data_IF_277212316347
#
_entry.id   IF_277212316347
#
_cell.length_a   1.000
_cell.length_b   1.000
_cell.length_c   1.000
_cell.angle_alpha   90.00
_cell.angle_beta   90.00
_cell.angle_gamma   90.00
#
_symmetry.space_group_name_H-M   'P 1'
#
loop_
_entity.id
_entity.type
_entity.pdbx_description
1 polymer ?
#
# COMPACT_ATOMS: atom_id res chain seq x y z
N UNK A 1 49.51 -38.88 10.63
CA UNK A 1 48.93 -39.19 9.10
C UNK A 1 47.69 -40.21 9.04
N UNK A 2 46.65 -40.46 8.64
CA UNK A 2 45.67 -41.68 8.30
C UNK A 2 44.88 -41.73 9.65
N UNK A 3 44.03 -41.28 9.28
CA UNK A 3 42.13 -41.97 9.00
C UNK A 3 42.14 -43.22 9.49
N UNK A 4 40.93 -43.37 10.01
CA UNK A 4 40.77 -45.20 10.17
C UNK A 4 39.02 -45.03 10.73
N UNK A 5 38.23 -44.67 9.86
CA UNK A 5 36.63 -45.32 10.45
C UNK A 5 36.68 -46.59 10.33
N UNK A 6 36.10 -47.61 11.32
CA UNK A 6 35.95 -48.50 11.84
C UNK A 6 34.22 -48.95 11.23
N UNK A 7 33.82 -49.82 10.90
CA UNK A 7 32.61 -49.59 10.07
C UNK A 7 31.54 -51.28 11.25
N UNK A 8 30.52 -49.93 11.18
CA UNK A 8 29.27 -51.61 11.49
C UNK A 8 29.22 -52.81 12.12
N UNK A 9 28.61 -52.60 13.05
CA UNK A 9 27.54 -53.79 13.47
C UNK A 9 26.15 -53.78 13.99
N UNK A 10 25.21 -54.01 12.89
CA UNK A 10 23.55 -54.39 13.52
C UNK A 10 23.51 -55.45 14.59
N UNK A 11 22.39 -55.09 15.66
CA UNK A 11 21.94 -55.74 16.34
C UNK A 11 20.73 -55.27 16.66
N UNK A 12 19.58 -56.33 16.71
CA UNK A 12 18.36 -55.95 16.76
C UNK A 12 18.16 -56.14 18.17
N UNK A 13 17.54 -54.70 19.06
CA UNK A 13 16.57 -55.35 19.88
C UNK A 13 15.37 -54.75 19.83
N UNK A 14 14.20 -55.31 20.18
CA UNK A 14 12.68 -54.41 20.34
C UNK A 14 12.53 -54.44 21.56
N UNK A 15 12.89 -52.90 21.92
CA UNK A 15 11.74 -52.32 23.05
C UNK A 15 10.42 -51.71 22.62
N UNK A 16 9.41 -52.19 23.43
CA UNK A 16 8.17 -51.72 22.81
C UNK A 16 8.37 -50.41 23.84
N UNK A 17 7.10 -50.12 23.47
CA UNK A 17 6.57 -48.64 24.30
C UNK A 17 6.82 -47.80 24.77
N UNK A 18 6.54 -46.35 24.50
CA UNK A 18 5.87 -45.44 24.89
C UNK A 18 4.96 -43.95 23.63
N UNK A 19 3.93 -44.12 23.48
CA UNK A 19 3.10 -43.11 22.51
C UNK A 19 2.25 -42.50 23.56
N UNK A 20 2.95 -41.38 23.68
CA UNK A 20 2.03 -40.18 24.65
C UNK A 20 2.95 -39.09 24.28
N UNK A 21 2.32 -38.20 24.05
CA UNK A 21 2.43 -35.97 24.65
C UNK A 21 3.02 -35.25 23.02
N UNK A 22 2.09 -34.81 22.42
CA UNK A 22 1.57 -33.36 22.44
C UNK A 22 2.78 -32.65 21.54
N UNK A 23 2.09 -32.28 20.53
CA UNK A 23 1.63 -31.31 19.31
C UNK A 23 3.13 -30.21 19.58
N UNK A 24 4.20 -30.14 19.31
CA UNK A 24 5.01 -28.79 19.41
C UNK A 24 4.93 -28.86 17.49
N UNK A 25 3.66 -28.02 17.30
CA UNK A 25 3.78 -27.12 15.86
C UNK A 25 3.98 -26.09 16.23
N UNK A 26 5.53 -25.86 16.03
CA UNK A 26 5.87 -24.52 15.86
C UNK A 26 4.88 -23.72 15.01
N UNK A 27 4.24 -23.00 15.09
CA UNK A 27 3.61 -22.16 14.23
C UNK A 27 4.71 -20.81 14.63
N UNK A 28 5.64 -20.95 13.33
CA UNK A 28 6.18 -19.99 13.02
C UNK A 28 5.42 -18.69 12.65
N UNK A 29 5.29 -18.10 13.25
CA UNK A 29 4.12 -16.83 13.18
C UNK A 29 4.50 -16.31 12.00
N UNK A 30 3.82 -17.01 10.62
CA UNK A 30 3.99 -16.28 9.82
C UNK A 30 3.83 -14.75 9.52
N UNK A 31 5.12 -13.88 9.94
CA UNK A 31 4.65 -12.59 10.00
C UNK A 31 3.73 -11.96 8.43
N UNK A 32 2.71 -11.83 8.61
CA UNK A 32 1.28 -11.77 7.99
C UNK A 32 2.58 -10.59 6.98
N UNK A 33 2.74 -10.94 5.61
CA UNK A 33 3.54 -9.73 4.82
C UNK A 33 2.55 -9.26 4.43
N UNK A 34 2.61 -7.61 4.79
CA UNK A 34 1.14 -6.87 4.51
C UNK A 34 1.32 -6.98 3.12
N UNK A 35 0.38 -7.43 2.60
CA UNK A 35 -0.19 -7.57 1.64
C UNK A 35 0.18 -6.08 0.77
N UNK A 36 1.25 -6.15 -0.85
CA UNK A 36 1.85 -5.29 -1.51
C UNK A 36 -0.15 -4.61 -1.81
N UNK A 37 0.64 -3.36 -1.98
CA UNK A 37 -1.17 -2.44 -2.32
C UNK A 37 -1.23 -2.73 -3.93
N UNK A 38 -2.20 -3.59 -4.05
CA UNK A 38 -2.97 -3.26 -4.86
C UNK A 38 -3.82 -2.35 -5.68
N UNK A 39 -3.83 -1.95 -6.61
CA UNK A 39 -4.93 -1.40 -7.63
C UNK A 39 -6.35 -1.29 -6.72
N UNK A 40 -6.89 -2.53 -6.75
CA UNK A 40 -8.11 -2.89 -5.82
C UNK A 40 -8.03 -2.44 -4.83
N UNK A 41 -7.31 -2.96 -4.37
CA UNK A 41 -7.32 -2.00 -2.31
C UNK A 41 -6.69 -0.61 -2.18
N UNK A 42 -6.44 -0.20 -3.03
CA UNK A 42 -6.06 1.71 -3.46
C UNK A 42 -7.51 1.88 -3.93
N UNK A 43 -8.24 1.45 -4.05
CA UNK A 43 -9.47 2.10 -4.95
C UNK A 43 -10.61 1.69 -3.93
N UNK A 44 -10.16 1.03 -3.11
CA UNK A 44 -11.58 0.89 -1.81
C UNK A 44 -11.25 1.77 -0.84
N UNK A 45 -9.70 2.02 -0.70
CA UNK A 45 -9.84 3.19 0.21
C UNK A 45 -10.27 4.76 -0.38
N UNK A 46 -9.76 4.55 -2.22
CA UNK A 46 -9.70 6.56 -2.14
C UNK A 46 -11.21 6.38 -2.74
N UNK A 47 -12.40 5.35 -3.25
CA UNK A 47 -13.16 5.49 -3.12
C UNK A 47 -14.46 5.93 -2.78
N UNK A 48 -13.92 5.69 -1.60
CA UNK A 48 -14.98 5.87 -0.76
C UNK A 48 -15.79 7.10 -0.07
N UNK A 49 -16.49 7.44 0.42
CA UNK A 49 -17.86 8.54 0.33
C UNK A 49 -17.54 9.60 1.99
N UNK A 50 -16.63 9.08 2.85
CA UNK A 50 -16.41 9.53 4.30
C UNK A 50 -14.94 8.86 4.65
N UNK A 51 -14.41 9.60 5.22
CA UNK A 51 -13.92 9.71 6.11
C UNK A 51 -13.17 8.48 6.87
N UNK A 52 -14.30 8.02 7.91
CA UNK A 52 -15.05 7.16 8.46
C UNK A 52 -14.75 5.73 7.67
N UNK A 53 -15.21 5.75 6.33
CA UNK A 53 -15.24 4.40 5.50
C UNK A 53 -14.31 4.12 5.04
N UNK A 54 -13.30 5.19 4.32
CA UNK A 54 -12.00 5.44 3.93
C UNK A 54 -10.64 4.58 5.11
N UNK A 55 -11.48 5.20 6.63
CA UNK A 55 -10.57 4.12 7.79
C UNK A 55 -10.65 3.12 7.99
N UNK A 56 -11.84 2.67 7.95
CA UNK A 56 -12.49 1.24 7.99
C UNK A 56 -11.62 0.39 6.97
N UNK A 57 -11.96 0.81 5.40
CA UNK A 57 -11.24 0.40 4.46
C UNK A 57 -9.46 0.26 4.54
N UNK A 58 -8.98 1.25 5.14
CA UNK A 58 -7.45 1.52 5.11
C UNK A 58 -6.61 0.95 6.39
N UNK A 59 -7.64 0.21 7.24
CA UNK A 59 -7.29 -0.44 8.17
C UNK A 59 -6.99 -1.61 8.08
N UNK A 60 -7.70 -2.31 7.11
CA UNK A 60 -7.46 -3.81 6.36
C UNK A 60 -6.07 -3.66 5.33
N UNK A 61 -5.36 -2.64 5.42
CA UNK A 61 -4.04 -2.51 4.76
C UNK A 61 -2.92 -2.88 5.73
N UNK A 62 -3.07 -3.10 7.44
CA UNK A 62 -2.10 -3.54 8.14
C UNK A 62 -0.38 -2.43 8.20
N UNK A 63 -1.78 -1.06 7.88
CA UNK A 63 -0.19 -0.24 7.87
C UNK A 63 -0.06 1.03 8.87
N UNK A 64 0.96 1.42 9.29
CA UNK A 64 0.80 2.74 10.80
C UNK A 64 0.21 3.84 10.05
N UNK A 65 -1.24 3.82 10.91
CA UNK A 65 -2.11 5.52 10.78
C UNK A 65 -1.10 6.57 10.85
N UNK A 66 -0.93 7.40 9.96
CA UNK A 66 0.02 8.71 10.65
C UNK A 66 -0.90 9.51 12.22
N UNK A 67 -0.01 10.26 12.65
CA UNK A 67 0.10 10.64 13.90
C UNK A 67 -1.07 11.79 13.85
N UNK A 68 -1.54 12.28 14.66
CA UNK A 68 -2.53 13.63 14.86
C UNK A 68 -1.69 14.77 14.66
N UNK A 69 -0.19 14.72 14.97
CA UNK A 69 0.58 15.76 14.62
C UNK A 69 1.32 15.63 13.41
N UNK A 70 1.26 14.96 12.68
CA UNK A 70 1.74 14.93 10.92
C UNK A 70 0.79 15.17 10.49
N UNK A 71 -0.49 14.88 10.48
CA UNK A 71 -1.90 15.37 10.05
C UNK A 71 -2.11 16.90 10.59
N UNK A 72 -2.18 17.73 11.51
CA UNK A 72 -2.18 18.65 11.72
C UNK A 72 -1.29 19.68 11.39
N UNK A 73 -0.11 19.25 10.76
CA UNK A 73 0.91 20.61 10.20
C UNK A 73 0.35 20.04 8.91
N UNK A 74 -0.10 19.09 8.12
CA UNK A 74 -0.89 19.22 6.70
C UNK A 74 -1.79 20.00 6.26
N UNK A 75 -2.31 19.64 7.33
CA UNK A 75 -4.27 20.48 7.72
C UNK A 75 -3.74 21.72 7.64
N UNK A 76 -2.85 22.27 8.70
CA UNK A 76 -3.26 23.97 8.55
C UNK A 76 -2.72 24.78 7.18
N UNK A 77 -1.61 23.85 6.69
CA UNK A 77 -0.75 24.21 5.22
C UNK A 77 -1.95 24.23 4.34
N UNK A 78 -3.11 23.27 4.40
CA UNK A 78 -4.24 22.99 3.17
C UNK A 78 -5.19 24.50 3.09
N UNK A 79 -5.30 24.38 4.73
CA UNK A 79 -6.14 25.07 4.97
C UNK A 79 -6.30 26.82 4.89
N UNK A 80 -4.45 27.19 5.05
CA UNK A 80 -4.14 28.13 4.74
C UNK A 80 -4.26 28.64 3.62
N UNK A 81 -4.00 27.72 2.57
CA UNK A 81 -4.25 27.84 1.17
C UNK A 81 -5.48 27.77 0.21
N UNK A 82 -6.04 27.03 1.07
CA UNK A 82 -7.62 26.32 0.49
C UNK A 82 -8.44 27.30 0.58
N UNK A 83 -8.69 28.00 2.17
CA UNK A 83 -9.86 27.84 2.53
C UNK A 83 -10.22 27.10 3.19
N UNK A 84 -11.55 27.66 4.22
CA UNK A 84 -12.94 26.29 4.31
C UNK A 84 -12.14 25.54 5.64
N UNK A 85 -12.63 23.98 5.59
CA UNK A 85 -11.99 23.19 6.37
C UNK A 85 -11.61 21.80 5.85
N UNK A 86 -10.78 20.66 5.88
CA UNK A 86 -10.57 19.07 5.23
C UNK A 86 -10.47 18.34 6.80
N UNK A 87 -11.08 17.22 6.38
CA UNK A 87 -11.05 15.61 7.28
C UNK A 87 -10.17 15.13 6.41
N UNK A 88 -9.33 14.41 7.48
CA UNK A 88 -8.07 13.79 6.55
C UNK A 88 -7.60 12.93 7.64
N UNK A 89 -7.25 11.71 6.35
CA UNK A 89 -6.79 10.62 7.13
C UNK A 89 -5.29 10.17 6.66
N UNK A 90 -4.14 9.14 6.61
CA UNK A 90 -3.66 9.21 6.25
C UNK A 90 -2.39 7.43 6.99
N UNK A 91 -2.34 6.90 5.84
CA UNK A 91 -0.70 5.65 6.71
C UNK A 91 0.36 5.66 5.73
N UNK A 92 0.77 4.90 6.23
CA UNK A 92 2.54 4.52 6.23
C UNK A 92 2.74 3.33 6.45
N UNK A 93 4.03 2.88 4.70
CA UNK A 93 4.21 1.90 5.73
C UNK A 93 5.98 1.84 5.09
N UNK A 94 6.55 1.32 5.79
CA UNK A 94 8.15 1.66 5.47
C UNK A 94 8.41 0.07 4.40
N UNK A 95 9.23 0.77 3.29
CA UNK A 95 9.61 -0.79 2.14
C UNK A 95 11.63 -0.11 2.29
N UNK A 96 11.53 -1.25 1.49
CA UNK A 96 13.15 -0.93 0.76
C UNK A 96 12.92 0.40 0.20
N UNK A 97 13.91 0.93 -0.31
CA UNK A 97 14.07 2.31 -1.16
C UNK A 97 13.18 3.09 -0.30
N UNK A 98 12.10 3.55 0.30
CA UNK A 98 11.34 4.13 1.00
C UNK A 98 10.07 4.03 1.50
N UNK A 99 9.18 5.05 2.12
CA UNK A 99 8.35 4.77 2.93
C UNK A 99 7.09 5.14 1.75
N UNK A 100 6.02 4.24 1.47
CA UNK A 100 4.56 4.12 0.90
C UNK A 100 3.63 5.34 1.61
N UNK A 101 2.76 5.81 1.56
CA UNK A 101 2.01 6.84 1.98
C UNK A 101 0.74 6.84 1.09
N UNK A 102 -0.35 6.85 1.78
CA UNK A 102 -1.62 6.72 1.43
C UNK A 102 -2.02 7.83 2.75
N UNK A 103 -2.85 8.65 1.80
CA UNK A 103 -3.87 9.49 2.11
C UNK A 103 -5.12 9.47 1.43
N UNK A 104 -6.24 10.18 2.49
CA UNK A 104 -7.74 10.71 1.51
C UNK A 104 -7.98 11.49 2.83
N UNK A 105 -9.03 12.34 2.21
CA UNK A 105 -9.20 13.94 3.05
C UNK A 105 -10.40 14.26 1.73
N UNK A 106 -11.49 15.26 3.00
CA UNK A 106 -12.33 16.05 1.95
C UNK A 106 -12.29 17.15 2.74
N UNK A 107 -11.94 18.11 1.47
CA UNK A 107 -12.33 19.62 1.61
C UNK A 107 -13.99 20.15 1.64
N UNK A 108 -14.11 20.95 2.49
CA UNK A 108 -15.31 21.50 2.07
C UNK A 108 -14.90 22.71 2.26
N UNK A 109 -16.11 24.13 1.55
CA UNK A 109 -15.40 25.29 0.86
C UNK A 109 -15.59 25.77 -0.22
N UNK A 110 -15.30 26.83 -0.97
CA UNK A 110 -15.66 27.40 -2.32
C UNK A 110 -14.57 26.15 -3.36
N UNK A 111 -13.62 25.67 -2.78
CA UNK A 111 -13.24 24.59 -3.50
C UNK A 111 -13.11 23.07 -3.01
N UNK A 112 -14.48 22.57 -2.48
CA UNK A 112 -14.90 21.51 -1.81
C UNK A 112 -14.96 20.19 -3.06
N UNK A 113 -13.79 19.07 -2.19
CA UNK A 113 -13.48 17.85 -3.06
C UNK A 113 -13.54 16.64 -2.01
N UNK A 114 -13.72 15.55 -2.87
CA UNK A 114 -12.81 14.68 -2.15
C UNK A 114 -11.73 14.49 -2.93
N UNK A 115 -10.52 13.69 -2.57
CA UNK A 115 -9.25 13.64 -2.93
C UNK A 115 -8.54 12.26 -1.81
N UNK A 116 -7.77 11.61 -2.65
CA UNK A 116 -7.15 10.78 -2.02
C UNK A 116 -5.48 10.46 -3.06
N UNK A 117 -4.49 10.28 -1.91
CA UNK A 117 -3.11 10.78 -3.08
C UNK A 117 -2.30 9.18 -2.58
N UNK A 118 -1.59 8.56 -3.21
CA UNK A 118 -0.76 7.23 -3.13
C UNK A 118 0.27 7.42 -3.20
N UNK A 119 1.65 7.47 -2.91
CA UNK A 119 2.90 7.41 -3.23
C UNK A 119 3.77 6.26 -2.65
N UNK A 120 4.53 5.67 -3.63
CA UNK A 120 5.26 4.34 -3.34
C UNK A 120 6.66 4.20 -4.58
N UNK A 121 7.51 4.16 -3.33
CA UNK A 121 9.09 3.24 -4.57
C UNK A 121 9.20 2.54 -4.89
N UNK A 122 7.59 1.46 -5.44
CA UNK A 122 7.70 0.28 -6.12
C UNK A 122 7.00 0.44 -6.82
N UNK A 123 6.79 0.96 -7.90
CA UNK A 123 5.46 1.11 -8.90
C UNK A 123 5.36 0.33 -10.02
N UNK A 124 6.17 -0.83 -9.83
CA UNK A 124 6.12 -1.94 -11.19
C UNK A 124 4.87 -2.32 -10.92
N UNK A 125 3.94 -2.14 -12.65
CA UNK A 125 3.07 -3.05 -12.33
C UNK A 125 1.89 -2.04 -12.86
N UNK A 126 1.81 -1.36 -11.94
CA UNK A 126 0.55 -0.15 -11.39
C UNK A 126 -0.04 0.53 -12.35
N UNK A 127 0.68 1.03 -12.89
CA UNK A 127 0.10 1.61 -14.59
C UNK A 127 -0.51 0.89 -15.14
N UNK A 128 0.03 -0.75 -15.01
CA UNK A 128 -0.85 -1.55 -16.41
C UNK A 128 -1.83 -2.46 -15.61
N UNK A 129 -2.17 -2.10 -14.22
CA UNK A 129 -3.13 -2.49 -13.52
C UNK A 129 -4.13 -1.68 -12.93
N UNK A 130 -3.97 0.04 -13.41
CA UNK A 130 -5.12 1.00 -13.54
C UNK A 130 -4.83 1.20 -14.55
N UNK A 131 -4.89 0.75 -15.89
CA UNK A 131 -5.17 0.37 -17.19
C UNK A 131 -6.34 -0.42 -17.02
N UNK A 132 -6.20 -1.57 -16.86
CA UNK A 132 -6.72 -3.06 -16.65
C UNK A 132 -8.30 -2.16 -16.20
N UNK A 133 -8.11 -1.51 -15.08
CA UNK A 133 -8.95 -1.39 -14.20
C UNK A 133 -10.28 0.09 -14.95
N UNK A 134 -9.24 0.99 -15.25
CA UNK A 134 -10.25 2.44 -15.80
C UNK A 134 -9.97 2.09 -17.37
N UNK A 135 -9.50 1.11 -17.87
CA UNK A 135 -9.48 0.86 -19.35
C UNK A 135 -8.62 2.00 -20.11
N UNK A 136 -8.06 2.72 -21.48
CA UNK A 136 -7.84 3.67 -21.70
C UNK A 136 -7.40 4.88 -21.01
N UNK A 137 -6.26 4.94 -21.14
CA UNK A 137 -5.94 6.88 -20.78
C UNK A 137 -6.05 7.91 -21.66
N UNK A 138 -7.16 8.60 -21.08
CA UNK A 138 -7.28 9.85 -21.71
C UNK A 138 -6.19 10.60 -22.33
N UNK A 139 -5.05 10.93 -21.53
CA UNK A 139 -3.95 11.44 -21.43
C UNK A 139 -2.57 10.72 -21.23
N UNK A 140 -1.70 10.55 -21.89
CA UNK A 140 -0.68 9.41 -21.62
C UNK A 140 0.73 10.91 -22.27
N UNK A 141 1.73 10.89 -21.18
CA UNK A 141 2.87 11.35 -21.69
C UNK A 141 3.89 10.64 -21.41
N UNK A 142 4.93 10.50 -22.01
CA UNK A 142 6.16 10.25 -21.45
C UNK A 142 7.64 10.87 -22.04
N UNK A 143 8.51 10.50 -20.77
CA UNK A 143 9.63 11.60 -20.94
C UNK A 143 10.93 10.66 -21.01
N UNK A 144 11.65 10.30 -21.70
CA UNK A 144 12.84 9.29 -21.51
C UNK A 144 14.37 9.97 -20.94
N UNK A 145 14.13 11.37 -21.05
CA UNK A 145 15.32 12.30 -20.59
C UNK A 145 15.21 12.30 -18.83
N UNK A 146 14.23 12.04 -18.33
CA UNK A 146 13.64 12.32 -16.62
C UNK A 146 13.24 10.70 -16.17
N UNK A 147 13.38 9.52 -17.18
CA UNK A 147 12.25 8.40 -16.64
C UNK A 147 11.46 8.86 -16.57
N UNK A 148 10.34 9.48 -16.75
CA UNK A 148 8.99 10.18 -16.18
C UNK A 148 7.62 9.53 -17.32
N UNK A 149 6.72 8.81 -16.30
CA UNK A 149 5.88 8.81 -16.94
C UNK A 149 3.98 9.56 -16.37
N UNK A 150 3.52 10.04 -17.64
CA UNK A 150 2.01 10.95 -16.80
C UNK A 150 0.96 10.14 -17.30
N UNK A 151 0.28 9.72 -16.71
CA UNK A 151 -1.08 9.35 -17.44
C UNK A 151 -2.39 9.76 -16.50
N UNK A 152 -3.58 10.12 -17.11
CA UNK A 152 -4.57 10.48 -16.52
C UNK A 152 -5.75 9.47 -17.31
N UNK A 153 -6.83 9.46 -16.53
CA UNK A 153 -7.91 9.31 -16.69
C UNK A 153 -8.96 10.15 -15.97
N UNK A 154 -10.15 10.58 -16.76
CA UNK A 154 -11.71 10.90 -16.18
C UNK A 154 -12.64 9.80 -16.28
N UNK A 155 -13.23 9.47 -15.39
CA UNK A 155 -14.33 8.69 -14.93
C UNK A 155 -15.40 9.41 -14.42
N UNK A 156 -16.57 9.48 -15.38
CA UNK A 156 -17.61 9.90 -14.73
C UNK A 156 -17.41 11.64 -14.03
N UNK A 157 -16.90 11.86 -12.98
CA UNK A 157 -17.11 12.88 -12.00
C UNK A 157 -15.76 12.84 -11.03
N UNK A 158 -14.75 11.40 -11.72
CA UNK A 158 -13.80 11.25 -10.74
C UNK A 158 -12.25 11.53 -11.79
N UNK A 159 -11.16 12.38 -11.42
CA UNK A 159 -10.18 12.19 -11.59
C UNK A 159 -8.80 11.62 -11.21
N UNK A 160 -8.60 10.49 -12.32
CA UNK A 160 -7.12 10.24 -11.77
C UNK A 160 -5.80 10.40 -12.52
N UNK A 161 -4.64 10.35 -11.68
CA UNK A 161 -3.73 11.67 -12.12
C UNK A 161 -2.15 10.66 -12.14
N UNK A 162 -1.88 9.91 -12.53
CA UNK A 162 -0.66 9.05 -12.32
C UNK A 162 0.54 9.46 -12.76
N UNK A 163 1.33 9.65 -11.75
CA UNK A 163 3.15 10.03 -12.09
C UNK A 163 3.80 9.50 -11.39
N UNK A 164 4.74 8.81 -12.47
CA UNK A 164 5.66 7.42 -12.02
C UNK A 164 7.31 8.91 -12.84
N UNK A 165 8.32 8.88 -12.14
CA UNK A 165 9.67 9.32 -12.25
C UNK A 165 10.74 8.47 -11.69
N UNK A 166 11.88 7.78 -12.17
CA UNK A 166 12.41 6.67 -12.12
C UNK A 166 11.63 6.04 -11.29
N UNK A 167 12.04 5.58 -9.99
CA UNK A 167 11.80 4.28 -9.19
C UNK A 167 10.30 4.80 -8.25
N UNK A 168 10.13 5.78 -8.45
CA UNK A 168 8.98 6.33 -7.48
C UNK A 168 7.78 6.61 -8.13
N UNK A 169 6.36 6.83 -7.99
CA UNK A 169 5.32 6.92 -8.31
C UNK A 169 4.18 7.92 -7.18
N UNK A 170 3.46 8.10 -7.73
CA UNK A 170 2.69 8.96 -7.14
C UNK A 170 1.42 8.85 -8.30
N UNK A 171 -0.16 8.84 -7.51
CA UNK A 171 -1.32 8.88 -8.26
C UNK A 171 -2.41 9.68 -6.78
N UNK A 172 -2.84 10.32 -7.85
CA UNK A 172 -3.96 11.19 -7.39
C UNK A 172 -5.51 10.94 -7.38
N UNK A 173 -6.22 10.85 -6.78
CA UNK A 173 -7.55 10.40 -7.25
C UNK A 173 -8.90 11.58 -6.99
N UNK A 174 -9.27 12.39 -7.31
CA UNK A 174 -10.12 13.04 -6.89
C UNK A 174 -11.72 13.59 -7.60
N UNK A 175 -12.27 13.94 -7.18
CA UNK A 175 -13.98 14.28 -7.30
C UNK A 175 -14.76 15.45 -7.13
N UNK A 176 -14.95 16.17 -7.18
CA UNK A 176 -15.67 17.46 -7.20
C UNK A 176 -16.70 16.91 -6.14
N UNK A 177 -16.88 17.85 -5.07
CA UNK A 177 -18.13 17.14 -4.33
C UNK A 177 -20.15 17.92 -4.81
#
# INVERSE_FOLDING_TARGET
MKNGACTFRRRYLKVSTISCFAAFLSFGEAAATSADMTVERLLDVCEATTVQEAMANGDKLDWRRLSSADIEEWRRSFVGYHGGSVDVVGWRHEREGGAELLSFWIAAGPNGHKACAYTTPAPAGFMDALSERLGAQDNLDKNDVIESVTAGWKRDAVDYSFVQVGASAVINISSSR
#
